data_IF_323001745800
#
_entry.id   IF_323001745800
#
_cell.length_a   1.000
_cell.length_b   1.000
_cell.length_c   1.000
_cell.angle_alpha   90.00
_cell.angle_beta   90.00
_cell.angle_gamma   90.00
#
_symmetry.space_group_name_H-M   'P 1'
#
loop_
_entity.id
_entity.type
_entity.pdbx_description
1 polymer ?
#
# COMPACT_ATOMS: atom_id res chain seq x y z
N UNK A 1 11.92 19.85 30.05
CA UNK A 1 12.60 20.50 29.13
C UNK A 1 10.97 21.03 27.94
N UNK A 2 11.24 22.03 27.43
CA UNK A 2 9.78 22.59 26.32
C UNK A 2 10.70 22.07 25.08
N UNK A 3 10.20 21.11 24.95
CA UNK A 3 10.41 20.49 22.86
C UNK A 3 10.27 21.67 22.16
N UNK A 4 11.12 21.85 21.28
CA UNK A 4 11.71 23.13 20.56
C UNK A 4 11.08 22.57 19.15
N UNK A 5 10.71 23.29 17.94
CA UNK A 5 10.75 23.25 16.98
C UNK A 5 11.57 22.17 16.30
N UNK A 6 11.38 21.17 15.83
CA UNK A 6 12.06 20.19 14.81
C UNK A 6 13.17 19.18 15.69
N UNK A 7 12.94 19.27 16.88
CA UNK A 7 13.33 18.25 17.85
C UNK A 7 12.97 17.10 17.86
N UNK A 8 14.13 16.33 17.84
CA UNK A 8 13.82 15.05 17.12
C UNK A 8 14.53 13.49 18.03
N UNK A 9 12.97 12.99 19.13
CA UNK A 9 13.54 12.03 19.92
C UNK A 9 14.14 11.01 19.12
N UNK A 10 15.62 10.90 19.77
CA UNK A 10 16.31 9.55 19.83
C UNK A 10 16.44 8.18 20.55
N UNK A 11 15.53 8.11 21.35
CA UNK A 11 15.24 7.73 22.13
C UNK A 11 15.56 5.98 21.21
N UNK A 12 14.78 5.70 20.18
CA UNK A 12 14.86 4.24 19.48
C UNK A 12 16.68 3.81 19.26
N UNK A 13 17.28 5.02 18.65
CA UNK A 13 18.60 5.40 18.04
C UNK A 13 19.26 5.32 19.92
N UNK A 14 19.02 5.29 20.92
CA UNK A 14 20.23 5.53 21.91
C UNK A 14 19.67 3.98 22.22
N UNK A 15 18.17 3.00 22.01
CA UNK A 15 18.29 1.94 22.68
C UNK A 15 19.10 1.07 21.73
N UNK A 16 19.58 1.20 21.01
CA UNK A 16 19.75 0.64 19.43
C UNK A 16 18.84 -0.58 18.98
N UNK A 17 17.59 0.21 18.81
CA UNK A 17 16.52 -0.41 18.01
C UNK A 17 16.79 -1.01 16.93
N UNK A 18 17.04 -2.22 16.38
CA UNK A 18 16.83 -3.02 15.56
C UNK A 18 15.21 -3.39 14.79
N UNK A 19 15.02 -3.08 13.32
CA UNK A 19 13.89 -3.02 13.01
C UNK A 19 14.29 -4.13 11.65
N UNK A 20 13.13 -4.45 11.06
CA UNK A 20 12.83 -5.05 9.88
C UNK A 20 12.39 -4.12 8.60
N UNK A 21 13.19 -4.59 7.42
CA UNK A 21 12.16 -3.67 6.45
C UNK A 21 11.96 -5.02 5.34
N UNK A 22 10.32 -5.22 5.20
CA UNK A 22 9.80 -6.06 4.17
C UNK A 22 9.34 -5.42 3.10
N UNK A 23 9.22 -5.83 2.10
CA UNK A 23 8.49 -5.63 0.59
C UNK A 23 7.55 -6.37 0.67
N UNK A 24 6.57 -6.08 0.52
CA UNK A 24 5.26 -7.02 0.53
C UNK A 24 4.43 -6.63 -0.88
N UNK A 25 3.94 -7.99 -1.50
CA UNK A 25 3.44 -7.70 -2.44
C UNK A 25 1.78 -7.32 -2.44
N UNK A 26 1.60 -6.65 -3.57
CA UNK A 26 0.44 -5.66 -3.34
C UNK A 26 -1.28 -6.33 -2.94
N UNK A 27 -1.31 -7.31 -3.47
CA UNK A 27 -2.64 -8.15 -3.20
C UNK A 27 -2.24 -9.10 -1.69
N UNK A 28 -1.46 -8.71 -1.14
CA UNK A 28 -1.14 -9.05 0.58
C UNK A 28 -1.46 -7.54 1.09
N UNK A 29 -0.99 -6.67 0.96
CA UNK A 29 -1.34 -5.70 1.26
C UNK A 29 -2.79 -5.09 1.49
N UNK A 30 -3.68 -5.28 -0.06
CA UNK A 30 -4.96 -5.63 0.46
C UNK A 30 -5.69 -6.34 1.27
N UNK A 31 -5.38 -7.64 0.91
CA UNK A 31 -5.82 -8.47 2.26
C UNK A 31 -5.78 -7.67 3.59
N UNK A 32 -4.56 -7.38 3.68
CA UNK A 32 -4.46 -6.67 5.37
C UNK A 32 -5.47 -5.81 6.05
N UNK A 33 -5.79 -5.01 4.75
CA UNK A 33 -6.70 -3.73 4.77
C UNK A 33 -8.17 -4.32 5.21
N UNK A 34 -8.36 -5.74 5.04
CA UNK A 34 -9.38 -5.99 5.33
C UNK A 34 -9.68 -7.06 6.82
N UNK A 35 -8.70 -7.05 7.36
CA UNK A 35 -8.63 -7.49 8.59
C UNK A 35 -9.54 -6.71 10.26
N UNK A 36 -9.69 -7.72 10.58
CA UNK A 36 -10.50 -7.03 11.75
C UNK A 36 -10.12 -6.25 13.27
N UNK A 37 -10.64 -5.55 13.21
CA UNK A 37 -10.27 -4.55 14.88
C UNK A 37 -8.91 -4.80 15.56
N UNK A 38 -9.14 -6.43 15.51
CA UNK A 38 -7.64 -6.40 16.32
C UNK A 38 -6.56 -6.42 15.85
N UNK A 39 -6.05 -6.77 14.09
CA UNK A 39 -4.93 -6.48 13.27
C UNK A 39 -4.44 -7.59 13.17
N UNK A 40 -4.94 -8.69 13.58
CA UNK A 40 -4.49 -10.23 13.23
C UNK A 40 -4.65 -10.62 11.74
N UNK A 41 -3.56 -10.79 10.88
CA UNK A 41 -3.22 -10.99 9.56
C UNK A 41 -2.63 -12.52 9.05
N UNK A 42 -2.20 -12.73 10.00
CA UNK A 42 -0.77 -14.09 9.96
C UNK A 42 0.14 -14.14 11.09
N UNK A 43 0.57 -15.29 10.72
CA UNK A 43 1.61 -15.85 11.20
C UNK A 43 3.05 -16.02 10.40
N UNK A 44 4.36 -15.70 11.38
CA UNK A 44 5.67 -15.55 10.90
C UNK A 44 6.23 -16.32 11.54
N UNK A 45 6.67 -17.90 10.76
CA UNK A 45 7.33 -18.68 10.95
C UNK A 45 8.74 -18.18 10.79
N UNK A 46 9.65 -18.31 11.56
CA UNK A 46 11.52 -18.58 11.37
C UNK A 46 11.69 -19.79 11.86
N UNK A 47 12.62 -20.52 11.08
CA UNK A 47 12.95 -21.64 11.62
C UNK A 47 14.84 -21.19 11.23
N UNK A 48 15.39 -22.02 12.25
CA UNK A 48 17.02 -21.70 12.14
C UNK A 48 17.61 -23.31 12.19
N UNK A 49 18.06 -23.37 10.66
CA UNK A 49 18.39 -25.31 10.23
C UNK A 49 19.88 -24.77 11.06
N UNK A 50 21.15 -26.00 10.84
CA UNK A 50 22.46 -25.54 10.65
C UNK A 50 22.78 -25.12 9.77
N UNK A 51 23.18 -23.53 9.86
CA UNK A 51 23.67 -22.73 8.72
C UNK A 51 22.84 -22.18 8.03
N UNK A 52 21.49 -22.07 7.91
CA UNK A 52 20.38 -21.49 7.06
C UNK A 52 19.05 -21.00 8.16
N UNK A 53 18.58 -19.24 7.31
CA UNK A 53 17.68 -19.33 8.39
C UNK A 53 16.75 -19.60 7.35
N UNK A 54 15.56 -19.80 7.78
CA UNK A 54 13.97 -20.16 6.84
C UNK A 54 13.18 -18.94 7.27
N UNK A 55 12.37 -18.38 6.58
CA UNK A 55 11.61 -17.00 7.15
C UNK A 55 10.32 -17.61 6.04
N UNK A 56 9.19 -17.65 6.59
CA UNK A 56 7.91 -17.66 5.89
C UNK A 56 6.51 -16.90 6.52
N UNK A 57 5.74 -16.40 5.78
CA UNK A 57 4.41 -15.81 6.28
C UNK A 57 3.21 -16.64 5.87
N UNK A 58 2.30 -17.14 6.87
CA UNK A 58 1.49 -17.76 6.64
C UNK A 58 0.06 -16.73 6.64
N UNK A 59 -0.67 -16.51 5.44
CA UNK A 59 -1.96 -15.53 5.38
C UNK A 59 -2.81 -16.33 6.39
N UNK A 60 -3.79 -15.40 7.63
CA UNK A 60 -4.95 -16.14 8.00
C UNK A 60 -5.74 -16.41 7.01
N UNK A 61 -6.51 -17.74 7.76
CA UNK A 61 -7.68 -18.08 6.99
C UNK A 61 -8.97 -17.07 6.41
N UNK A 62 -9.39 -16.61 7.60
CA UNK A 62 -10.24 -15.60 6.71
C UNK A 62 -9.92 -14.55 6.49
N UNK A 63 -8.68 -14.02 5.92
CA UNK A 63 -8.43 -13.04 4.98
C UNK A 63 -7.71 -14.27 3.54
N UNK A 64 -7.50 -15.54 3.78
CA UNK A 64 -7.32 -15.87 2.82
C UNK A 64 -8.74 -16.18 1.29
N UNK A 65 -9.84 -16.83 2.51
CA UNK A 65 -11.47 -16.99 1.62
C UNK A 65 -12.29 -15.92 1.68
N UNK A 66 -12.04 -14.56 2.47
CA UNK A 66 -12.70 -13.60 2.71
C UNK A 66 -13.23 -12.76 1.90
N UNK A 67 -12.11 -12.47 0.24
CA UNK A 67 -11.89 -11.20 0.08
C UNK A 67 -10.80 -11.16 -1.28
N UNK A 68 -10.89 -12.49 -2.35
CA UNK A 68 -10.58 -11.83 -3.60
C UNK A 68 -10.74 -10.98 -3.77
N UNK A 69 -9.94 -10.30 -4.99
CA UNK A 69 -10.21 -9.29 -5.58
C UNK A 69 -11.60 -9.16 -6.46
N UNK A 70 -12.43 -8.30 -5.46
CA UNK A 70 -13.81 -8.42 -5.92
C UNK A 70 -13.94 -7.49 -7.17
N UNK A 71 -13.39 -8.55 -8.61
CA UNK A 71 -13.57 -7.03 -9.94
C UNK A 71 -15.53 -7.32 -9.92
N UNK A 72 -15.76 -6.52 -10.49
CA UNK A 72 -17.12 -5.93 -10.65
C UNK A 72 -18.10 -5.97 -11.52
N UNK A 73 -17.58 -7.87 -12.00
CA UNK A 73 -18.45 -8.57 -12.49
C UNK A 73 -19.11 -9.94 -11.88
N UNK A 74 -20.69 -10.01 -12.44
CA UNK A 74 -21.68 -11.15 -11.55
C UNK A 74 -20.98 -12.86 -11.84
N UNK A 75 -19.62 -12.66 -12.15
CA UNK A 75 -19.05 -14.12 -12.37
C UNK A 75 -17.68 -14.32 -11.54
N UNK A 76 -17.96 -14.38 -10.75
CA UNK A 76 -16.42 -14.36 -9.72
C UNK A 76 -16.23 -15.16 -8.88
N UNK A 77 -15.56 -16.36 -9.32
CA UNK A 77 -15.18 -17.66 -9.09
C UNK A 77 -14.48 -17.03 -7.69
N UNK A 78 -14.79 -17.15 -6.94
CA UNK A 78 -13.87 -17.12 -5.64
C UNK A 78 -12.61 -17.34 -5.87
N UNK A 79 -11.49 -16.48 -5.98
CA UNK A 79 -9.70 -17.05 -6.05
C UNK A 79 -9.31 -16.72 -4.48
N UNK A 80 -8.88 -18.33 -4.49
CA UNK A 80 -8.29 -18.07 -3.25
C UNK A 80 -6.98 -17.43 -3.32
N UNK A 81 -6.83 -16.11 -1.95
CA UNK A 81 -5.19 -15.93 -1.87
C UNK A 81 -4.30 -16.90 -1.68
N UNK A 82 -3.20 -16.92 -1.93
CA UNK A 82 -2.23 -17.67 -1.63
C UNK A 82 -1.96 -17.48 -0.10
N UNK A 83 -1.58 -18.77 0.70
CA UNK A 83 -1.38 -18.21 2.49
C UNK A 83 -0.33 -18.59 2.23
N UNK A 84 0.53 -19.21 1.79
CA UNK A 84 2.47 -19.09 2.08
C UNK A 84 3.20 -18.35 0.88
N UNK A 85 3.97 -17.52 2.10
CA UNK A 85 4.86 -16.54 1.23
C UNK A 85 5.93 -17.05 2.24
N UNK A 86 7.65 -16.74 1.34
CA UNK A 86 8.42 -16.86 1.54
C UNK A 86 9.17 -15.60 1.64
N UNK A 87 9.92 -15.46 2.89
CA UNK A 87 10.62 -14.06 3.24
C UNK A 87 12.09 -14.39 2.68
N UNK A 88 12.51 -13.72 1.58
CA UNK A 88 13.93 -13.84 1.06
C UNK A 88 14.50 -12.85 1.74
N UNK A 89 15.53 -13.25 2.28
CA UNK A 89 16.63 -12.42 3.40
C UNK A 89 17.61 -11.69 2.28
N UNK A 90 17.28 -10.12 2.51
CA UNK A 90 18.24 -9.84 1.47
C UNK A 90 18.77 -8.74 2.56
N UNK A 91 20.62 -8.50 2.25
CA UNK A 91 21.75 -8.25 3.02
C UNK A 91 21.56 -6.38 3.30
N UNK A 92 21.66 -6.23 4.51
CA UNK A 92 21.74 -4.51 4.67
C UNK A 92 23.06 -3.52 4.60
N UNK A 93 24.15 -4.32 3.99
CA UNK A 93 25.54 -3.98 4.03
C UNK A 93 25.30 -2.64 2.20
N UNK A 94 25.81 -1.94 3.04
CA UNK A 94 26.26 -0.43 1.51
C UNK A 94 25.22 0.65 1.73
N UNK A 95 24.41 0.44 2.71
CA UNK A 95 23.50 1.88 2.84
C UNK A 95 22.75 1.38 4.48
N UNK A 96 22.84 2.74 5.42
CA UNK A 96 22.07 2.68 6.74
C UNK A 96 20.79 3.18 6.19
N UNK A 97 19.91 2.66 7.01
CA UNK A 97 18.22 2.99 7.00
C UNK A 97 17.69 3.38 8.28
N UNK A 98 17.49 4.38 8.44
CA UNK A 98 16.48 4.66 9.94
C UNK A 98 15.09 5.07 9.66
N UNK A 99 14.47 4.50 10.68
CA UNK A 99 13.04 4.84 10.40
C UNK A 99 12.22 5.97 11.63
N UNK A 100 11.64 6.81 10.68
CA UNK A 100 11.52 7.77 11.67
C UNK A 100 9.85 7.92 11.72
N UNK A 101 8.88 8.25 12.48
CA UNK A 101 7.50 8.42 12.64
C UNK A 101 7.78 10.30 13.42
N UNK A 102 6.39 10.50 12.72
CA UNK A 102 5.72 12.00 12.68
C UNK A 102 4.88 11.62 13.83
N UNK A 103 4.34 11.92 15.46
CA UNK A 103 3.28 11.63 15.94
C UNK A 103 2.36 13.22 15.98
N UNK A 104 1.09 12.42 15.28
CA UNK A 104 0.28 13.31 15.21
C UNK A 104 -0.19 14.03 16.64
N UNK A 105 0.49 15.01 17.00
CA UNK A 105 -0.01 15.85 18.08
C UNK A 105 -1.13 16.75 17.29
N UNK A 106 -2.55 16.12 18.07
CA UNK A 106 -4.26 16.81 17.76
C UNK A 106 -3.62 18.06 17.43
N UNK A 107 -4.10 19.12 16.48
CA UNK A 107 -4.39 20.41 16.40
C UNK A 107 -5.03 20.50 17.77
N UNK A 108 -4.51 21.03 19.17
CA UNK A 108 -4.75 21.62 20.23
C UNK A 108 -4.86 23.50 19.92
N UNK A 109 -5.05 23.58 19.52
CA UNK A 109 -4.89 25.13 19.85
C UNK A 109 -5.14 25.99 20.78
N UNK A 110 -4.49 25.43 21.78
CA UNK A 110 -5.34 26.27 22.93
C UNK A 110 -5.16 27.88 23.09
N UNK A 111 -6.28 28.51 22.26
CA UNK A 111 -6.63 29.88 22.06
C UNK A 111 -6.04 30.87 23.51
N UNK A 112 -5.65 30.21 24.52
CA UNK A 112 -5.05 31.32 25.48
C UNK A 112 -4.06 31.36 25.84
N UNK A 113 -2.76 30.83 25.06
CA UNK A 113 -1.45 30.48 24.51
C UNK A 113 -1.12 30.68 23.35
N UNK A 114 0.14 31.52 22.69
CA UNK A 114 0.30 31.45 21.64
C UNK A 114 1.29 30.83 21.41
N UNK A 115 0.91 29.63 21.80
CA UNK A 115 2.27 28.70 21.66
C UNK A 115 1.87 27.44 20.88
N UNK A 116 2.81 27.36 19.33
CA UNK A 116 2.80 26.88 18.35
C UNK A 116 2.79 25.36 18.73
N UNK A 117 2.15 24.15 18.98
CA UNK A 117 2.26 22.86 19.33
C UNK A 117 3.08 22.44 17.74
N UNK A 118 4.02 21.81 17.80
CA UNK A 118 4.99 21.15 16.71
C UNK A 118 4.48 19.75 16.51
N UNK A 119 4.47 19.19 15.34
CA UNK A 119 4.50 17.45 15.46
C UNK A 119 5.72 16.74 15.80
N UNK A 120 5.54 15.86 16.76
CA UNK A 120 6.79 15.61 17.79
C UNK A 120 7.20 14.27 16.72
N UNK A 121 8.75 14.68 16.46
CA UNK A 121 9.49 14.03 15.65
C UNK A 121 10.31 12.53 16.26
N UNK A 122 10.19 11.67 15.84
CA UNK A 122 10.96 10.18 16.57
C UNK A 122 12.21 9.45 16.05
N UNK A 123 12.70 9.09 16.48
CA UNK A 123 13.81 8.02 15.56
C UNK A 123 13.35 6.69 16.13
N UNK A 124 12.67 5.65 15.60
CA UNK A 124 12.04 4.64 16.21
C UNK A 124 13.19 3.63 16.20
N UNK A 125 14.25 3.61 14.94
CA UNK A 125 15.42 2.49 15.22
C UNK A 125 15.77 2.38 13.99
N UNK A 126 16.93 1.60 13.55
CA UNK A 126 17.57 1.53 12.40
C UNK A 126 17.02 0.33 12.17
N UNK A 127 17.43 -0.13 10.63
CA UNK A 127 17.14 -1.20 10.14
C UNK A 127 18.17 -2.48 10.01
N UNK A 128 18.41 -3.24 10.64
CA UNK A 128 19.30 -4.28 10.92
C UNK A 128 19.11 -5.51 9.64
N UNK A 129 17.85 -5.53 8.85
CA UNK A 129 17.35 -6.62 8.06
C UNK A 129 16.04 -6.13 7.20
N UNK A 130 16.87 -6.89 6.16
CA UNK A 130 15.74 -6.55 5.03
C UNK A 130 15.62 -8.09 4.43
N UNK A 131 13.79 -8.13 3.81
CA UNK A 131 13.44 -9.35 3.46
C UNK A 131 12.28 -8.59 1.75
N UNK A 132 12.29 -9.96 1.26
CA UNK A 132 11.19 -9.44 0.39
C UNK A 132 9.88 -10.66 0.41
N UNK A 133 9.04 -10.73 0.52
CA UNK A 133 7.72 -11.39 0.73
C UNK A 133 7.48 -11.84 -0.61
N UNK A 134 7.50 -12.97 -0.54
CA UNK A 134 6.95 -13.98 -2.15
C UNK A 134 6.01 -14.78 -1.96
N UNK A 135 5.18 -14.71 -2.60
CA UNK A 135 4.32 -16.26 -3.02
C UNK A 135 4.83 -17.64 -3.25
N UNK A 136 4.39 -18.76 -2.49
CA UNK A 136 4.79 -19.85 -3.42
C UNK A 136 3.81 -20.07 -4.76
N UNK A 137 4.75 -20.36 -5.96
CA UNK A 137 4.60 -20.14 -6.75
C UNK A 137 3.65 -21.43 -6.98
N UNK A 138 1.83 -21.39 -7.60
CA UNK A 138 1.16 -22.54 -7.80
C UNK A 138 -0.08 -21.56 -8.91
N UNK A 139 -0.79 -22.80 -9.28
CA UNK A 139 -1.56 -22.41 -9.70
C UNK A 139 -2.84 -21.01 -9.14
N UNK A 140 -3.03 -21.06 -8.37
CA UNK A 140 -3.93 -20.11 -7.59
C UNK A 140 -3.30 -19.13 -7.74
N UNK A 141 -1.77 -18.89 -7.40
CA UNK A 141 -0.78 -17.67 -7.13
C UNK A 141 -1.45 -16.87 -8.57
N UNK A 142 -1.14 -17.77 -10.05
CA UNK A 142 -0.66 -17.68 -11.30
C UNK A 142 -2.27 -17.10 -12.09
N UNK A 143 -3.83 -17.83 -11.69
CA UNK A 143 -4.99 -17.06 -11.44
C UNK A 143 -5.14 -15.90 -11.05
N UNK A 144 -5.10 -15.89 -9.97
CA UNK A 144 -5.29 -14.17 -9.65
C UNK A 144 -3.94 -13.19 -10.37
N UNK A 145 -3.06 -13.69 -10.41
CA UNK A 145 -1.77 -13.03 -10.92
C UNK A 145 -3.08 -12.14 -12.51
N UNK A 146 -3.33 -13.33 -12.95
CA UNK A 146 -3.98 -12.99 -14.16
C UNK A 146 -4.89 -12.07 -14.23
N UNK A 147 -5.66 -12.57 -13.68
CA UNK A 147 -6.56 -11.41 -13.61
C UNK A 147 -6.86 -10.10 -12.81
N UNK A 148 -5.73 -10.10 -11.83
CA UNK A 148 -5.49 -8.87 -11.74
C UNK A 148 -4.48 -8.00 -12.51
N UNK A 149 -4.34 -8.54 -13.65
CA UNK A 149 -3.35 -8.01 -15.01
C UNK A 149 -4.50 -7.31 -15.59
N UNK A 150 -5.50 -8.62 -16.18
CA UNK A 150 -6.71 -8.60 -16.96
C UNK A 150 -7.10 -6.84 -16.16
N UNK A 151 -7.80 -6.59 -15.04
CA UNK A 151 -8.24 -5.80 -14.41
C UNK A 151 -7.88 -4.45 -14.46
N UNK A 152 -6.31 -4.58 -13.85
CA UNK A 152 -5.35 -3.34 -14.37
C UNK A 152 -5.17 -2.73 -15.90
N UNK A 153 -5.54 -3.75 -16.64
CA UNK A 153 -5.00 -3.38 -18.19
C UNK A 153 -6.66 -2.62 -18.65
N UNK A 154 -7.41 -2.81 -17.91
CA UNK A 154 -8.41 -2.07 -18.47
C UNK A 154 -8.70 -0.96 -18.67
N UNK A 155 -8.37 0.29 -19.58
CA UNK A 155 -8.44 2.01 -19.57
C UNK A 155 -9.77 2.14 -18.49
N UNK A 156 -9.80 3.28 -18.01
CA UNK A 156 -10.42 3.89 -17.66
C UNK A 156 -11.32 4.15 -18.55
N UNK A 157 -10.98 5.05 -19.54
CA UNK A 157 -11.86 5.73 -20.52
C UNK A 157 -11.87 4.67 -21.82
N UNK A 158 -12.76 4.78 -22.74
CA UNK A 158 -13.00 3.93 -23.59
C UNK A 158 -13.79 4.82 -25.18
N UNK A 159 -13.01 4.74 -25.95
CA UNK A 159 -13.27 6.08 -27.29
C UNK A 159 -14.60 4.99 -27.95
N UNK A 160 -15.34 5.26 -27.80
CA UNK A 160 -16.25 4.52 -28.72
C UNK A 160 -16.28 4.88 -30.19
N UNK A 161 -16.13 4.20 -31.38
CA UNK A 161 -15.75 4.28 -32.42
C UNK A 161 -17.90 4.73 -32.87
N UNK A 162 -18.13 5.97 -33.48
CA UNK A 162 -19.46 5.93 -34.18
C UNK A 162 -19.56 5.38 -35.63
N UNK A 163 -20.12 4.49 -35.52
CA UNK A 163 -20.85 3.89 -36.32
C UNK A 163 -20.37 4.67 -37.84
N UNK A 164 -21.21 5.60 -37.92
CA UNK A 164 -21.17 6.68 -38.99
C UNK A 164 -20.36 8.10 -38.45
N UNK A 165 -20.18 9.08 -39.87
CA UNK A 165 -19.59 9.85 -39.45
C UNK A 165 -20.49 10.75 -38.60
N UNK A 166 -20.21 12.04 -38.09
CA UNK A 166 -21.35 13.13 -37.48
C UNK A 166 -21.05 13.91 -39.14
N UNK A 167 -22.06 13.77 -40.01
CA UNK A 167 -22.58 14.46 -40.98
C UNK A 167 -23.77 15.93 -40.74
N UNK A 168 -24.02 15.75 -39.40
CA UNK A 168 -24.71 17.00 -39.59
C UNK A 168 -24.34 18.29 -38.58
N UNK A 169 -23.52 18.72 -40.08
CA UNK A 169 -22.89 20.32 -39.57
C UNK A 169 -24.42 21.40 -39.97
N UNK A 170 -24.69 21.34 -38.62
CA UNK A 170 -25.40 22.64 -38.17
C UNK A 170 -25.18 24.08 -38.80
N UNK A 171 -26.17 24.80 -39.97
CA UNK A 171 -25.20 25.85 -40.07
C UNK A 171 -26.42 26.87 -38.85
N UNK A 172 -25.53 27.94 -38.33
CA UNK A 172 -26.04 28.85 -37.26
C UNK A 172 -26.98 29.55 -38.37
N UNK A 173 -28.17 28.80 -37.23
CA UNK A 173 -29.68 29.59 -37.82
C UNK A 173 -29.69 31.57 -37.13
N UNK A 174 -28.59 32.02 -36.19
CA UNK A 174 -28.62 33.17 -35.79
C UNK A 174 -27.25 33.60 -35.92
N UNK A 175 -26.89 34.51 -36.12
CA UNK A 175 -25.19 34.99 -36.57
C UNK A 175 -25.06 35.53 -34.78
N UNK A 176 -23.82 35.09 -34.30
CA UNK A 176 -23.63 35.02 -32.77
C UNK A 176 -23.47 36.50 -32.53
N UNK A 177 -23.72 36.88 -31.63
CA UNK A 177 -24.15 38.37 -31.17
C UNK A 177 -23.12 39.18 -31.21
N UNK A 178 -20.98 38.93 -31.24
CA UNK A 178 -20.38 39.38 -31.10
C UNK A 178 -20.65 39.49 -33.33
N UNK A 179 -20.91 39.15 -33.55
CA UNK A 179 -20.69 39.38 -35.34
C UNK A 179 -21.70 40.27 -35.70
N UNK A 180 -22.17 40.60 -34.76
CA UNK A 180 -23.49 41.81 -35.17
C UNK A 180 -23.27 43.35 -34.41
N UNK A 181 -22.24 42.90 -33.47
CA UNK A 181 -21.91 44.57 -32.71
C UNK A 181 -20.40 44.75 -33.19
N UNK A 182 -20.19 44.68 -34.64
CA UNK A 182 -19.12 45.65 -35.12
C UNK A 182 -19.72 45.57 -36.67
#
# INVERSE_FOLDING_TARGET
>A
AMAEKGDLDLTGAKLNRGLWLVKVPKYLSQQWGKATERGEVGKLKISKGQGKTEVSFVLSEELAGGGGVQGTSAKSTAINTPRDHVLALQGVAGQSLGVFTEGSSGKQTDATSGNVVYDKLFLEGVVVQRADCRPVVGESYMKMKRMQIEESSKPMRLSQQLEKAVTTNYKPVANHQYNVSF
#
